data_IF_932387079952
#
_entry.id   IF_932387079952
#
_cell.length_a   1.000
_cell.length_b   1.000
_cell.length_c   1.000
_cell.angle_alpha   90.00
_cell.angle_beta   90.00
_cell.angle_gamma   90.00
#
_symmetry.space_group_name_H-M   'P 1'
#
loop_
_entity.id
_entity.type
_entity.pdbx_description
1 polymer ?
#
# COMPACT_ATOMS: atom_id res chain seq x y z
N UNK A 1 68.08 -2.35 -52.20
CA UNK A 1 67.85 -0.74 -52.47
C UNK A 1 66.19 -0.64 -52.38
N UNK A 2 65.40 -0.13 -51.65
CA UNK A 2 64.00 0.23 -52.07
C UNK A 2 62.84 -0.96 -52.07
N UNK A 3 61.84 -1.15 -51.30
CA UNK A 3 61.00 -0.60 -50.34
C UNK A 3 59.98 -0.92 -49.78
N UNK A 4 59.28 -0.82 -48.23
CA UNK A 4 58.14 -1.23 -47.97
C UNK A 4 57.02 -0.24 -48.54
N UNK A 5 55.80 -0.54 -49.05
CA UNK A 5 55.17 0.57 -49.48
C UNK A 5 54.10 -0.12 -48.90
N UNK A 6 53.19 0.57 -47.63
CA UNK A 6 51.89 0.01 -46.80
C UNK A 6 50.66 0.77 -47.86
N UNK A 7 49.62 -0.28 -47.71
CA UNK A 7 48.88 0.34 -47.41
C UNK A 7 47.20 0.27 -47.79
N UNK A 8 46.00 0.29 -46.88
CA UNK A 8 44.86 0.02 -47.37
C UNK A 8 43.97 -1.16 -47.92
N UNK A 9 42.94 -1.59 -47.08
CA UNK A 9 42.00 -1.34 -45.76
C UNK A 9 40.64 -2.48 -45.54
N UNK A 10 41.50 -3.05 -44.48
CA UNK A 10 40.60 -3.96 -43.88
C UNK A 10 40.18 -2.47 -42.56
N UNK A 11 38.71 -2.11 -42.47
CA UNK A 11 38.27 -1.64 -41.67
C UNK A 11 37.61 -2.39 -40.98
N UNK A 12 37.80 -2.64 -39.58
CA UNK A 12 36.81 -3.48 -38.53
C UNK A 12 36.24 -2.19 -37.67
N UNK A 13 34.93 -2.15 -37.58
CA UNK A 13 34.41 -1.61 -36.36
C UNK A 13 34.20 -0.45 -35.75
N UNK A 14 32.98 0.21 -35.72
CA UNK A 14 32.90 1.31 -34.63
C UNK A 14 33.30 1.41 -33.31
N UNK A 15 34.28 1.66 -32.41
CA UNK A 15 34.60 1.70 -31.56
C UNK A 15 33.92 2.76 -30.92
N UNK A 16 33.14 2.70 -30.03
CA UNK A 16 32.34 3.44 -29.02
C UNK A 16 33.25 4.53 -28.47
N UNK A 17 33.30 5.76 -28.70
CA UNK A 17 34.42 6.81 -28.70
C UNK A 17 34.52 7.16 -27.27
N UNK A 18 35.54 7.04 -26.52
CA UNK A 18 35.78 7.09 -24.90
C UNK A 18 34.50 8.16 -24.13
N UNK A 19 34.35 9.10 -25.00
CA UNK A 19 33.54 10.53 -24.02
C UNK A 19 32.44 10.19 -24.27
N UNK A 20 31.93 9.11 -25.13
CA UNK A 20 30.43 8.59 -24.74
C UNK A 20 30.73 7.67 -23.52
N UNK A 21 31.27 6.29 -23.43
CA UNK A 21 31.24 5.98 -22.37
C UNK A 21 31.56 6.89 -21.05
N UNK A 22 32.04 7.91 -21.08
CA UNK A 22 31.71 8.93 -19.73
C UNK A 22 30.93 9.62 -19.88
N UNK A 23 29.98 10.12 -20.44
CA UNK A 23 28.46 10.24 -20.65
C UNK A 23 27.83 9.67 -20.12
N UNK A 24 27.59 8.19 -20.04
CA UNK A 24 26.85 7.46 -19.78
C UNK A 24 26.96 6.97 -18.00
N UNK A 25 28.60 7.22 -17.56
CA UNK A 25 29.16 7.27 -17.20
C UNK A 25 28.67 8.44 -15.79
N UNK A 26 28.18 9.45 -16.49
CA UNK A 26 28.00 10.40 -15.78
C UNK A 26 26.26 10.40 -15.36
N UNK A 27 25.40 9.85 -16.41
CA UNK A 27 24.23 9.62 -16.42
C UNK A 27 24.07 8.60 -15.12
N UNK A 28 24.58 7.12 -15.26
CA UNK A 28 24.40 6.90 -14.18
C UNK A 28 24.71 6.94 -12.82
N UNK A 29 25.68 8.00 -12.56
CA UNK A 29 25.88 8.83 -11.07
C UNK A 29 24.73 9.58 -10.93
N UNK A 30 24.03 9.92 -11.79
CA UNK A 30 22.75 10.65 -11.75
C UNK A 30 22.02 10.53 -11.07
N UNK A 31 21.20 9.19 -11.80
CA UNK A 31 20.46 8.44 -11.22
C UNK A 31 20.66 7.73 -9.98
N UNK A 32 21.79 7.11 -9.63
CA UNK A 32 22.16 6.75 -8.30
C UNK A 32 21.97 7.76 -7.01
N UNK A 33 22.94 9.03 -7.32
CA UNK A 33 22.10 10.17 -6.45
C UNK A 33 20.76 10.42 -6.02
N UNK A 34 20.02 10.61 -7.25
CA UNK A 34 18.44 10.71 -7.33
C UNK A 34 18.10 9.68 -6.22
N UNK A 35 17.99 8.37 -6.56
CA UNK A 35 17.82 7.38 -5.43
C UNK A 35 18.45 7.77 -4.20
N UNK A 36 19.42 8.31 -3.78
CA UNK A 36 19.56 8.40 -2.36
C UNK A 36 19.18 9.26 -1.86
N UNK A 37 18.89 10.51 -3.04
CA UNK A 37 18.15 11.86 -2.09
C UNK A 37 16.56 11.42 -1.91
N UNK A 38 16.25 10.46 -0.70
CA UNK A 38 15.20 10.90 -0.17
C UNK A 38 13.90 11.81 -0.73
N UNK A 39 12.71 10.93 -1.58
CA UNK A 39 11.59 11.36 -1.77
C UNK A 39 10.96 12.06 -0.80
N UNK A 40 10.84 13.28 -0.15
CA UNK A 40 9.90 14.31 0.11
C UNK A 40 8.74 14.23 -0.59
N UNK A 41 8.26 13.82 -1.41
CA UNK A 41 7.14 13.94 -2.34
C UNK A 41 6.01 13.21 -1.93
N UNK A 42 5.03 13.46 -1.40
CA UNK A 42 3.36 12.66 -1.21
C UNK A 42 3.27 12.48 -3.20
N UNK A 43 3.68 11.27 -2.89
CA UNK A 43 2.53 10.70 -4.68
C UNK A 43 2.20 9.53 -4.23
N UNK A 44 1.00 9.30 -3.52
CA UNK A 44 0.76 7.51 -3.54
C UNK A 44 1.31 6.85 -4.59
N UNK A 45 1.83 5.76 -3.49
CA UNK A 45 2.79 4.70 -4.11
C UNK A 45 1.87 3.84 -4.47
N UNK A 46 1.19 3.82 -5.43
CA UNK A 46 -0.23 2.55 -6.01
C UNK A 46 0.98 1.67 -6.52
N UNK A 47 1.94 0.61 -5.32
CA UNK A 47 2.03 -0.62 -5.41
C UNK A 47 0.51 -1.16 -4.72
N UNK A 48 0.92 -2.45 -4.45
CA UNK A 48 -0.23 -3.50 -3.84
C UNK A 48 -0.49 -2.31 -2.56
N UNK A 49 -1.38 -2.03 -2.66
CA UNK A 49 -2.02 -1.53 -1.64
C UNK A 49 -2.16 -2.31 -0.70
N UNK A 50 -0.93 -2.48 0.05
CA UNK A 50 -0.91 -3.01 1.76
C UNK A 50 -1.68 -1.41 2.51
N UNK A 51 -3.10 -1.60 2.20
CA UNK A 51 -4.16 -0.86 2.77
C UNK A 51 -4.34 -1.59 4.13
N UNK A 52 -3.82 -0.76 5.44
CA UNK A 52 -4.38 -1.11 7.03
C UNK A 52 -5.74 -1.29 7.18
N UNK A 53 -6.10 -2.82 7.68
CA UNK A 53 -7.21 -3.68 7.48
C UNK A 53 -7.74 -2.47 7.83
N UNK A 54 -8.30 -1.43 9.17
CA UNK A 54 -8.83 -0.57 9.92
C UNK A 54 -9.70 0.20 8.19
N UNK A 55 -8.44 0.72 7.29
CA UNK A 55 -8.74 1.63 5.95
C UNK A 55 -9.85 1.08 5.37
N UNK A 56 -8.95 -0.12 4.81
CA UNK A 56 -9.69 -1.34 4.44
C UNK A 56 -11.70 -1.28 4.59
N UNK A 57 -12.11 -1.59 6.18
CA UNK A 57 -13.29 -1.29 6.43
C UNK A 57 -13.80 -0.20 6.74
N UNK A 58 -13.28 0.82 6.56
CA UNK A 58 -13.59 2.35 6.69
C UNK A 58 -14.43 2.80 5.48
N UNK A 59 -13.99 2.35 4.44
CA UNK A 59 -13.88 2.53 2.97
C UNK A 59 -15.83 1.55 2.72
N UNK A 60 -15.87 0.92 3.29
CA UNK A 60 -17.00 0.21 3.13
C UNK A 60 -18.03 1.08 3.79
N UNK A 61 -17.66 2.22 4.79
CA UNK A 61 -18.56 2.98 5.21
C UNK A 61 -19.61 1.91 6.19
N UNK A 62 -19.03 0.78 6.62
CA UNK A 62 -20.06 0.36 7.69
C UNK A 62 -20.81 1.00 8.65
N UNK A 63 -22.47 0.53 8.43
CA UNK A 63 -23.31 0.98 9.50
C UNK A 63 -23.25 1.28 11.04
N UNK A 64 -23.35 2.35 11.40
CA UNK A 64 -22.93 2.66 13.29
C UNK A 64 -24.38 1.81 13.93
N UNK A 65 -23.92 1.51 15.12
CA UNK A 65 -25.33 1.18 16.02
C UNK A 65 -25.21 1.75 17.14
N UNK A 66 -26.72 2.47 17.25
CA UNK A 66 -26.95 3.34 19.19
C UNK A 66 -27.29 2.32 20.00
N UNK A 67 -27.92 1.45 19.47
CA UNK A 67 -28.64 0.11 20.14
C UNK A 67 -29.95 0.37 19.39
N UNK A 68 -31.10 -0.81 19.87
CA UNK A 68 -32.33 -0.73 19.32
C UNK A 68 -33.10 -2.01 20.42
N UNK A 69 -34.40 -1.61 20.58
CA UNK A 69 -35.08 -2.99 21.23
C UNK A 69 -35.45 -4.07 20.39
N UNK A 70 -35.63 -3.34 18.83
CA UNK A 70 -35.91 -4.49 18.29
C UNK A 70 -35.21 -5.20 17.64
N UNK A 71 -35.14 -7.02 17.76
CA UNK A 71 -34.13 -7.85 17.51
C UNK A 71 -33.66 -7.97 16.37
N UNK A 72 -34.47 -8.03 15.36
CA UNK A 72 -34.61 -7.63 13.71
C UNK A 72 -33.85 -6.75 13.41
N UNK A 73 -33.97 -5.56 13.81
CA UNK A 73 -33.01 -4.00 13.56
C UNK A 73 -31.63 -4.51 13.94
N UNK A 74 -31.33 -5.19 15.16
CA UNK A 74 -29.79 -5.60 15.67
C UNK A 74 -29.61 -6.99 14.58
N UNK A 75 -30.04 -7.86 14.72
CA UNK A 75 -29.92 -8.77 13.36
C UNK A 75 -29.38 -8.18 12.06
N UNK A 76 -30.34 -7.75 11.36
CA UNK A 76 -30.20 -6.84 10.27
C UNK A 76 -28.82 -6.15 10.28
N UNK A 77 -28.23 -5.47 11.58
CA UNK A 77 -27.38 -4.75 11.79
C UNK A 77 -26.21 -5.51 11.73
N UNK A 78 -25.90 -7.08 12.39
CA UNK A 78 -24.87 -7.89 12.85
C UNK A 78 -24.81 -8.43 10.93
N UNK A 79 -25.49 -8.66 10.21
CA UNK A 79 -25.33 -9.66 9.17
C UNK A 79 -24.65 -8.29 8.24
N UNK A 80 -25.12 -7.30 8.45
CA UNK A 80 -24.07 -6.14 7.64
C UNK A 80 -22.62 -5.88 7.57
N UNK A 81 -22.40 -6.38 9.13
CA UNK A 81 -21.34 -6.53 9.75
C UNK A 81 -20.42 -7.68 9.06
N UNK A 82 -20.74 -9.04 9.08
CA UNK A 82 -20.44 -9.83 8.78
C UNK A 82 -19.89 -9.90 7.29
N UNK A 83 -20.84 -9.58 5.90
CA UNK A 83 -20.89 -9.30 5.04
C UNK A 83 -20.05 -8.79 4.88
N UNK A 84 -19.21 -7.55 5.59
CA UNK A 84 -18.38 -6.72 4.96
C UNK A 84 -17.05 -7.39 5.80
N UNK A 85 -17.17 -7.95 6.77
CA UNK A 85 -15.62 -9.37 7.24
C UNK A 85 -15.73 -9.98 6.26
N UNK A 86 -16.36 -10.87 5.29
CA UNK A 86 -16.68 -11.94 4.54
C UNK A 86 -15.99 -11.56 3.45
N UNK A 87 -16.19 -9.96 2.71
CA UNK A 87 -15.88 -9.31 1.82
C UNK A 87 -14.27 -9.31 1.88
N UNK A 88 -13.77 -9.07 2.91
CA UNK A 88 -12.66 -7.81 3.09
C UNK A 88 -11.46 -8.96 3.91
N UNK A 89 -11.65 -10.67 3.93
CA UNK A 89 -11.50 -11.31 5.08
C UNK A 89 -10.61 -11.54 5.89
N UNK A 90 -11.46 -10.60 6.83
CA UNK A 90 -11.01 -9.84 8.24
C UNK A 90 -11.11 -11.26 8.95
N UNK A 91 -9.72 -11.46 9.41
CA UNK A 91 -9.41 -12.14 11.01
C UNK A 91 -10.33 -12.36 11.95
N UNK A 92 -10.95 -13.13 13.00
CA UNK A 92 -12.20 -13.31 13.75
C UNK A 92 -11.59 -12.52 14.60
N UNK A 93 -10.23 -11.90 14.96
CA UNK A 93 -9.37 -11.16 15.98
C UNK A 93 -9.72 -9.99 15.90
N UNK A 94 -9.72 -9.36 14.46
CA UNK A 94 -9.88 -7.87 14.18
C UNK A 94 -11.34 -7.79 14.27
N UNK A 95 -11.98 -8.73 13.51
CA UNK A 95 -13.84 -7.98 13.92
C UNK A 95 -14.34 -7.64 14.90
N UNK A 96 -13.52 -7.98 16.40
CA UNK A 96 -14.62 -7.43 17.21
C UNK A 96 -14.17 -5.74 17.59
N UNK A 97 -12.62 -5.29 17.45
CA UNK A 97 -12.53 -4.08 16.98
C UNK A 97 -12.73 -3.20 16.18
N UNK A 98 -13.38 -3.71 15.23
CA UNK A 98 -14.39 -3.05 14.27
C UNK A 98 -15.68 -3.55 14.17
N UNK A 99 -16.21 -3.80 15.03
CA UNK A 99 -17.89 -4.35 15.59
C UNK A 99 -17.68 -2.87 16.96
N UNK A 100 -16.51 -2.95 18.06
CA UNK A 100 -17.03 -1.92 18.86
C UNK A 100 -16.84 -0.40 18.13
N UNK A 101 -16.05 -0.71 17.15
CA UNK A 101 -15.54 1.24 16.79
C UNK A 101 -16.76 1.24 16.18
N UNK A 102 -17.83 0.79 15.87
CA UNK A 102 -19.25 0.92 15.03
C UNK A 102 -20.41 1.37 16.18
N UNK A 103 -20.01 1.09 17.32
CA UNK A 103 -21.23 1.24 18.36
C UNK A 103 -20.95 2.94 18.88
N UNK A 104 -22.41 3.11 19.19
CA UNK A 104 -22.38 4.33 19.17
C UNK A 104 -23.56 4.45 20.71
N UNK A 105 -23.65 5.80 21.33
CA UNK A 105 -24.92 5.78 22.21
C UNK A 105 -25.15 4.76 23.16
N UNK A 106 -26.64 3.72 23.94
CA UNK A 106 -26.58 3.09 24.50
C UNK A 106 -25.84 1.84 24.03
N UNK A 107 -25.66 1.61 22.85
CA UNK A 107 -25.19 0.15 22.61
C UNK A 107 -23.55 0.57 23.26
N UNK A 108 -22.89 1.53 23.07
CA UNK A 108 -21.36 1.99 23.49
C UNK A 108 -21.77 1.72 24.54
N UNK A 109 -22.30 2.22 25.85
CA UNK A 109 -22.68 2.29 27.06
C UNK A 109 -23.10 1.03 27.39
N UNK A 110 -24.07 0.65 26.50
CA UNK A 110 -23.81 -1.27 27.13
C UNK A 110 -22.64 -2.16 27.16
N UNK A 111 -21.72 -1.74 26.02
CA UNK A 111 -20.40 -2.63 26.10
C UNK A 111 -19.48 -2.20 27.13
N UNK A 112 -19.28 -0.64 27.45
CA UNK A 112 -18.07 -0.64 28.27
C UNK A 112 -19.10 -1.44 29.81
N UNK A 113 -20.00 -1.12 30.00
CA UNK A 113 -20.72 -1.48 31.21
C UNK A 113 -20.43 -3.34 31.37
N UNK A 114 -20.69 -4.26 30.28
CA UNK A 114 -20.46 -5.41 30.37
C UNK A 114 -18.62 -5.35 30.37
N UNK A 115 -17.92 -4.79 30.30
CA UNK A 115 -16.20 -4.92 30.38
C UNK A 115 -16.12 -4.97 31.42
N UNK A 116 -16.55 -4.07 32.36
CA UNK A 116 -16.37 -3.95 33.94
C UNK A 116 -17.13 -5.31 34.83
N UNK A 117 -17.97 -5.71 34.49
CA UNK A 117 -18.25 -7.01 34.59
C UNK A 117 -17.64 -7.87 34.79
N UNK A 118 -16.96 -8.26 33.73
CA UNK A 118 -15.99 -9.46 33.42
C UNK A 118 -14.62 -9.69 34.20
N UNK A 119 -14.06 -8.37 34.70
CA UNK A 119 -13.10 -8.14 35.66
C UNK A 119 -13.16 -8.85 37.10
#
# INVERSE_FOLDING_TARGET
>A
MSGWGRGRRNAPEDEPSPDSNASIAQLLRLLVEQQGRGNGQSSSSRGPSNDDPQERFRRQKPREFSGTKDPFVAESWIKSMEVIFEYLQTPDLERSRCVIYMLRDDAMLWWEGAKLTID
#
